data_IF_404825557950
#
_entry.id   IF_404825557950
#
_cell.length_a   1.000
_cell.length_b   1.000
_cell.length_c   1.000
_cell.angle_alpha   90.00
_cell.angle_beta   90.00
_cell.angle_gamma   90.00
#
_symmetry.space_group_name_H-M   'P 1'
#
loop_
_entity.id
_entity.type
_entity.pdbx_description
1 polymer ?
#
# COMPACT_ATOMS: atom_id res chain seq x y z
N UNK A 1 -29.03 -7.56 14.61
CA UNK A 1 -28.33 -8.55 13.67
C UNK A 1 -28.66 -9.95 13.82
N UNK A 2 -29.27 -10.89 12.69
CA UNK A 2 -29.72 -11.97 12.99
C UNK A 2 -28.12 -12.83 13.08
N UNK A 3 -27.65 -13.59 13.72
CA UNK A 3 -26.44 -14.26 12.88
C UNK A 3 -26.99 -15.69 12.74
N UNK A 4 -26.87 -16.54 11.34
CA UNK A 4 -27.01 -18.10 11.34
C UNK A 4 -25.97 -18.99 11.27
N UNK A 5 -26.30 -20.10 11.43
CA UNK A 5 -25.24 -21.21 10.91
C UNK A 5 -25.28 -21.40 9.46
N UNK A 6 -24.30 -21.40 8.86
CA UNK A 6 -24.36 -22.26 7.52
C UNK A 6 -23.58 -23.35 7.30
N UNK A 7 -23.41 -24.16 6.58
CA UNK A 7 -22.89 -25.77 6.65
C UNK A 7 -21.84 -25.67 6.00
N UNK A 8 -22.04 -24.79 4.91
CA UNK A 8 -21.22 -24.56 3.82
C UNK A 8 -20.82 -23.62 3.50
N UNK A 9 -19.62 -22.57 2.73
CA UNK A 9 -19.14 -21.59 2.15
C UNK A 9 -19.32 -21.53 1.07
N UNK A 10 -20.20 -21.02 0.02
CA UNK A 10 -19.87 -21.05 -1.72
C UNK A 10 -18.62 -20.66 -2.14
N UNK A 11 -18.06 -21.01 -2.65
CA UNK A 11 -16.88 -20.61 -3.79
C UNK A 11 -16.95 -20.12 -5.25
N UNK A 12 -18.23 -20.37 -5.88
CA UNK A 12 -18.48 -20.72 -6.94
C UNK A 12 -18.52 -19.72 -7.91
N UNK A 13 -18.42 -18.77 -7.63
CA UNK A 13 -17.94 -17.61 -8.13
C UNK A 13 -16.39 -16.59 -8.00
N UNK A 14 -15.92 -15.77 -8.66
CA UNK A 14 -14.62 -15.27 -8.57
C UNK A 14 -15.40 -13.78 -7.61
N UNK A 15 -13.85 -13.63 -7.20
CA UNK A 15 -14.03 -11.93 -6.97
C UNK A 15 -14.08 -10.82 -7.43
N UNK A 16 -14.85 -9.82 -7.18
CA UNK A 16 -15.19 -9.09 -8.32
C UNK A 16 -14.16 -7.74 -7.92
N UNK A 17 -13.34 -7.67 -6.68
CA UNK A 17 -12.55 -6.72 -6.15
C UNK A 17 -11.58 -6.78 -6.78
N UNK A 18 -10.37 -8.16 -6.34
CA UNK A 18 -9.15 -8.28 -6.64
C UNK A 18 -9.27 -9.57 -7.38
N UNK A 19 -7.85 -10.04 -7.83
CA UNK A 19 -7.62 -11.01 -8.62
C UNK A 19 -7.19 -12.27 -7.46
N UNK A 20 -8.34 -12.90 -7.91
CA UNK A 20 -7.99 -15.02 -7.18
C UNK A 20 -7.38 -16.03 -7.88
N UNK A 21 -7.22 -16.82 -7.27
CA UNK A 21 -7.22 -17.96 -7.91
C UNK A 21 -7.75 -18.14 -9.43
N UNK A 22 -6.76 -18.73 -10.56
CA UNK A 22 -7.08 -18.03 -11.78
C UNK A 22 -7.46 -20.09 -12.38
N UNK A 23 -7.82 -19.73 -13.65
CA UNK A 23 -8.30 -20.82 -13.37
C UNK A 23 -7.50 -22.07 -14.07
N UNK A 24 -7.20 -23.74 -14.20
CA UNK A 24 -8.41 -24.22 -13.29
C UNK A 24 -8.50 -24.25 -11.70
N UNK A 25 -7.74 -23.73 -10.78
CA UNK A 25 -7.81 -23.55 -9.85
C UNK A 25 -9.17 -23.28 -9.32
N UNK A 26 -9.55 -23.81 -8.13
CA UNK A 26 -10.63 -23.49 -7.51
C UNK A 26 -11.27 -21.96 -7.09
N UNK A 27 -11.74 -20.74 -6.95
CA UNK A 27 -11.88 -19.78 -6.08
C UNK A 27 -11.59 -20.02 -5.17
N UNK A 28 -11.15 -18.93 -4.33
CA UNK A 28 -10.90 -18.80 -2.85
C UNK A 28 -12.30 -18.96 -2.42
N UNK A 29 -12.34 -19.35 -0.84
CA UNK A 29 -13.65 -18.87 0.07
C UNK A 29 -13.66 -17.35 1.00
N UNK A 30 -12.74 -17.02 0.61
CA UNK A 30 -12.43 -15.77 1.48
C UNK A 30 -11.33 -14.89 0.77
N UNK A 31 -11.72 -13.62 0.74
CA UNK A 31 -11.22 -12.69 -0.14
C UNK A 31 -10.92 -11.77 1.30
N UNK A 32 -10.05 -10.74 0.81
CA UNK A 32 -10.09 -9.46 1.83
C UNK A 32 -10.90 -8.39 1.27
N UNK A 33 -11.44 -7.97 2.33
CA UNK A 33 -12.57 -6.74 2.13
C UNK A 33 -11.55 -5.69 1.10
N UNK A 34 -12.34 -4.87 0.54
CA UNK A 34 -11.79 -3.54 -0.01
C UNK A 34 -11.44 -2.68 1.27
N UNK A 35 -10.43 -1.72 0.79
CA UNK A 35 -9.98 -1.02 1.78
C UNK A 35 -11.00 0.16 2.23
N UNK A 36 -11.82 0.32 1.48
CA UNK A 36 -13.30 1.30 2.35
C UNK A 36 -14.60 0.17 2.78
N UNK A 37 -14.78 -1.02 2.78
CA UNK A 37 -15.76 -1.91 3.40
C UNK A 37 -15.85 -1.42 4.89
N UNK A 38 -14.94 -1.24 5.44
CA UNK A 38 -15.44 -1.26 6.89
C UNK A 38 -15.27 0.54 7.36
N UNK A 39 -15.72 0.95 7.80
CA UNK A 39 -15.83 2.44 7.87
C UNK A 39 -15.51 2.52 9.77
N UNK A 40 -14.34 2.65 10.72
CA UNK A 40 -14.22 2.72 11.53
C UNK A 40 -14.81 3.99 11.93
N UNK A 41 -15.05 3.42 13.15
CA UNK A 41 -16.43 4.51 14.23
C UNK A 41 -15.69 4.97 15.76
N UNK A 42 -15.99 5.30 16.76
CA UNK A 42 -15.32 5.67 18.07
C UNK A 42 -13.94 5.35 18.37
N UNK A 43 -12.98 4.65 18.85
CA UNK A 43 -11.71 4.20 19.62
C UNK A 43 -11.35 3.85 17.89
N UNK A 44 -11.38 3.29 16.98
CA UNK A 44 -10.86 3.04 16.18
C UNK A 44 -10.48 4.21 15.09
N UNK A 45 -11.75 5.34 14.99
CA UNK A 45 -11.76 6.44 14.54
C UNK A 45 -10.29 7.30 14.98
N UNK A 46 -10.52 7.41 16.32
CA UNK A 46 -9.85 8.62 16.87
C UNK A 46 -8.17 8.01 16.34
N UNK A 47 -8.08 6.74 17.02
CA UNK A 47 -6.54 5.85 16.48
C UNK A 47 -6.00 6.80 15.36
N UNK A 48 -7.00 6.45 14.14
CA UNK A 48 -6.49 6.48 12.84
C UNK A 48 -6.46 8.39 12.89
N UNK A 49 -7.09 9.03 13.07
CA UNK A 49 -7.07 10.49 13.12
C UNK A 49 -5.66 11.16 14.00
N UNK A 50 -5.48 10.24 14.64
CA UNK A 50 -4.38 10.75 15.39
C UNK A 50 -2.78 10.29 14.86
N UNK A 51 -2.87 8.64 14.49
CA UNK A 51 -1.91 8.49 13.28
C UNK A 51 -1.78 9.49 11.95
N UNK A 52 -2.83 10.13 11.43
CA UNK A 52 -2.48 11.17 10.48
C UNK A 52 -2.17 12.40 10.91
N UNK A 53 -2.16 12.75 12.04
CA UNK A 53 -2.27 14.12 12.74
C UNK A 53 -0.85 14.07 13.27
N UNK A 54 -0.58 12.45 13.34
CA UNK A 54 0.94 12.43 13.82
C UNK A 54 2.37 12.20 13.01
N UNK A 55 3.38 11.15 13.83
CA UNK A 55 4.25 10.36 12.96
C UNK A 55 4.03 9.96 11.42
N UNK A 56 2.95 8.98 11.20
CA UNK A 56 2.51 8.31 9.93
C UNK A 56 2.20 9.58 8.81
N UNK A 57 1.42 10.59 8.97
CA UNK A 57 0.50 11.48 7.83
C UNK A 57 1.81 12.38 8.08
N UNK A 58 3.00 12.63 8.90
CA UNK A 58 3.71 13.31 8.34
C UNK A 58 5.51 13.23 8.30
N UNK A 59 5.69 11.87 8.04
CA UNK A 59 6.44 11.08 7.90
C UNK A 59 7.37 11.64 6.73
N UNK A 60 6.65 11.98 5.65
CA UNK A 60 6.83 12.71 4.15
C UNK A 60 7.85 13.93 4.54
N UNK A 61 7.77 14.96 5.53
CA UNK A 61 8.43 16.07 5.91
C UNK A 61 9.54 16.08 6.65
N UNK A 62 9.69 14.58 7.63
CA UNK A 62 10.92 14.29 8.22
C UNK A 62 11.86 13.32 7.76
N UNK A 63 11.31 12.50 7.36
CA UNK A 63 12.00 10.97 6.78
C UNK A 63 12.90 11.36 5.08
N UNK A 64 14.36 11.30 5.35
CA UNK A 64 14.98 11.48 4.85
C UNK A 64 14.94 10.74 3.37
N UNK A 65 14.32 9.03 3.50
CA UNK A 65 14.16 8.41 2.80
C UNK A 65 12.85 8.24 1.86
N UNK A 66 12.29 9.35 2.45
CA UNK A 66 10.45 9.61 1.77
C UNK A 66 10.91 11.11 0.60
N UNK A 67 12.39 11.67 1.03
CA UNK A 67 12.61 12.80 -0.11
C UNK A 67 12.56 12.37 -1.55
N UNK A 68 11.52 13.65 -2.22
CA UNK A 68 11.74 13.26 -3.70
C UNK A 68 12.77 13.78 -4.87
N UNK A 69 13.81 14.51 -3.88
CA UNK A 69 15.01 14.27 -4.46
C UNK A 69 15.96 12.99 -4.17
N UNK A 70 16.45 12.30 -5.51
CA UNK A 70 17.36 11.21 -5.28
C UNK A 70 17.21 10.39 -4.64
N UNK A 71 15.68 9.88 -4.93
CA UNK A 71 15.31 8.84 -4.66
C UNK A 71 15.15 8.03 -5.34
N UNK A 72 16.08 6.33 -4.92
CA UNK A 72 15.82 5.15 -5.88
C UNK A 72 14.48 4.72 -6.23
N UNK A 73 13.13 4.91 -5.72
CA UNK A 73 12.45 4.51 -5.94
C UNK A 73 11.59 5.71 -6.84
N UNK A 74 12.03 6.66 -7.43
CA UNK A 74 11.16 7.52 -8.43
C UNK A 74 12.38 7.65 -9.86
N UNK A 75 13.43 6.66 -9.39
CA UNK A 75 14.25 6.76 -10.65
C UNK A 75 13.76 4.98 -11.81
N UNK A 76 13.88 4.88 -12.80
CA UNK A 76 13.75 3.82 -13.50
C UNK A 76 14.76 3.19 -13.19
N UNK A 77 15.87 3.64 -13.18
CA UNK A 77 16.93 2.75 -12.94
C UNK A 77 17.36 2.40 -11.67
N UNK A 78 16.32 2.46 -10.98
CA UNK A 78 16.50 2.45 -9.14
C UNK A 78 17.77 3.29 -8.68
N UNK A 79 18.53 4.24 -9.23
CA UNK A 79 19.56 4.53 -9.04
C UNK A 79 19.22 5.71 -7.93
N UNK A 80 19.61 6.28 -6.74
CA UNK A 80 19.26 7.40 -5.82
C UNK A 80 20.42 6.83 -4.65
N UNK A 81 20.30 7.84 -3.43
CA UNK A 81 21.19 8.24 -2.66
C UNK A 81 19.66 7.65 -1.03
N UNK A 82 18.39 7.64 -1.84
CA UNK A 82 17.48 7.25 -0.48
C UNK A 82 16.84 6.16 -1.04
N UNK A 83 17.09 4.65 -0.75
CA UNK A 83 16.15 3.78 -1.58
C UNK A 83 15.83 2.80 -0.50
N UNK A 84 15.93 2.83 1.14
CA UNK A 84 15.33 1.98 1.99
C UNK A 84 14.17 1.49 1.85
N UNK A 85 13.62 0.32 2.44
CA UNK A 85 12.39 -0.09 2.25
C UNK A 85 11.74 0.87 3.25
N UNK A 86 11.72 1.71 3.64
CA UNK A 86 11.13 2.70 4.86
C UNK A 86 10.17 3.22 3.72
N UNK A 87 9.67 3.60 2.55
CA UNK A 87 9.54 4.18 1.40
C UNK A 87 7.61 3.05 1.23
N UNK A 88 8.23 1.86 0.80
CA UNK A 88 6.79 1.29 0.55
C UNK A 88 6.75 0.44 2.04
N UNK A 89 7.32 0.35 2.83
CA UNK A 89 5.99 0.07 4.14
C UNK A 89 5.68 1.24 4.89
N UNK A 90 5.81 1.93 4.99
CA UNK A 90 4.82 3.04 5.00
C UNK A 90 4.02 3.75 4.21
N UNK A 91 4.10 3.75 2.89
CA UNK A 91 3.46 3.89 2.14
C UNK A 91 1.68 2.75 2.36
N UNK A 92 2.47 1.65 2.69
CA UNK A 92 0.82 0.65 3.09
C UNK A 92 0.16 1.13 4.06
N UNK A 93 0.93 1.38 5.25
CA UNK A 93 0.13 2.11 6.20
C UNK A 93 -0.83 3.54 5.56
N UNK A 94 -0.56 4.29 5.12
CA UNK A 94 -0.43 5.89 4.80
C UNK A 94 -1.38 5.90 3.95
N UNK A 95 -1.14 4.65 2.90
CA UNK A 95 -2.49 4.80 1.36
C UNK A 95 -3.94 4.16 2.34
N UNK A 96 -3.70 3.27 3.12
CA UNK A 96 -4.98 2.19 3.38
C UNK A 96 -5.67 3.72 4.54
N UNK A 97 -5.06 4.35 5.12
CA UNK A 97 -5.46 5.30 5.96
C UNK A 97 -6.57 6.26 5.40
N UNK A 98 -5.24 7.02 4.18
CA UNK A 98 -5.91 8.03 3.90
C UNK A 98 -7.13 7.85 3.00
N UNK A 99 -7.59 6.94 2.13
CA UNK A 99 -8.82 6.22 1.30
C UNK A 99 -9.79 5.61 2.73
N UNK A 100 -9.45 5.45 4.43
CA UNK A 100 -10.34 4.95 4.77
C UNK A 100 -10.99 6.33 6.03
N UNK A 101 -9.80 7.24 5.81
CA UNK A 101 -10.05 8.44 6.38
C UNK A 101 -10.82 9.53 5.29
N UNK A 102 -10.97 9.39 3.98
CA UNK A 102 -11.26 10.34 2.85
C UNK A 102 -9.85 11.59 2.87
N UNK A 103 -8.79 11.26 3.44
CA UNK A 103 -8.02 12.60 3.55
C UNK A 103 -7.30 12.95 1.60
N UNK A 104 -8.27 13.68 1.48
CA UNK A 104 -7.84 14.28 -0.27
C UNK A 104 -6.60 14.74 -0.56
N UNK A 105 -5.37 15.10 0.59
CA UNK A 105 -4.33 15.87 0.85
C UNK A 105 -3.30 14.03 0.56
N UNK A 106 -4.02 13.06 1.38
CA UNK A 106 -3.18 11.93 2.10
C UNK A 106 -2.70 11.38 0.37
N UNK A 107 -4.40 11.35 0.13
CA UNK A 107 -4.62 10.44 -1.25
C UNK A 107 -3.87 11.23 -1.96
N UNK A 108 -4.03 11.98 -2.70
CA UNK A 108 -2.92 12.78 -3.44
C UNK A 108 -1.32 12.27 -3.36
N UNK A 109 -0.85 12.54 -2.33
CA UNK A 109 0.33 12.05 -1.77
C UNK A 109 0.64 10.40 -2.45
N UNK A 110 -0.31 9.59 -1.76
CA UNK A 110 -0.39 8.10 -1.95
C UNK A 110 -0.34 8.14 -3.59
N UNK A 111 -1.45 8.32 -4.13
CA UNK A 111 -1.21 8.53 -5.92
C UNK A 111 0.20 8.51 -6.51
N UNK A 112 0.69 9.93 -5.82
CA UNK A 112 1.94 10.10 -6.67
C UNK A 112 2.71 9.36 -6.59
N UNK A 113 3.21 8.09 -4.88
CA UNK A 113 4.24 7.43 -4.59
C UNK A 113 3.78 6.18 -5.67
N UNK A 114 2.42 5.61 -5.83
CA UNK A 114 2.07 4.63 -6.45
C UNK A 114 2.33 4.80 -7.84
N UNK A 115 2.26 5.82 -8.64
CA UNK A 115 1.83 6.16 -10.13
C UNK A 115 3.61 6.10 -9.84
N UNK A 116 4.09 6.78 -9.35
CA UNK A 116 5.39 6.52 -10.08
C UNK A 116 6.44 5.60 -10.03
N UNK A 117 6.46 4.89 -8.47
CA UNK A 117 6.90 3.35 -8.65
C UNK A 117 6.57 2.40 -9.67
N UNK A 118 4.89 2.38 -10.09
CA UNK A 118 4.75 1.71 -11.16
C UNK A 118 4.83 2.39 -12.50
N UNK A 119 5.15 3.65 -12.37
CA UNK A 119 5.43 4.22 -14.17
C UNK A 119 7.21 3.87 -14.39
N UNK A 120 7.66 3.32 -13.42
CA UNK A 120 9.20 3.03 -13.24
C UNK A 120 9.59 1.94 -13.27
N UNK A 121 8.46 0.52 -14.07
CA UNK A 121 8.90 -0.59 -13.84
C UNK A 121 10.12 -1.04 -15.00
N UNK A 122 10.96 -1.71 -14.39
CA UNK A 122 12.07 -1.96 -15.40
C UNK A 122 11.60 -3.28 -16.81
N UNK A 123 12.09 -3.33 -17.79
CA UNK A 123 11.89 -3.86 -18.54
C UNK A 123 11.44 -5.60 -18.12
N UNK A 124 12.33 -5.65 -17.17
CA UNK A 124 11.93 -7.36 -16.45
C UNK A 124 11.14 -7.49 -15.53
N UNK A 125 10.46 -6.82 -15.32
CA UNK A 125 9.14 -6.42 -14.20
C UNK A 125 9.58 -5.52 -12.80
N UNK A 126 10.65 -5.74 -12.67
CA UNK A 126 11.22 -5.23 -11.05
C UNK A 126 10.74 -3.57 -10.80
N UNK A 127 11.20 -3.11 -9.65
CA UNK A 127 10.26 -1.45 -9.43
C UNK A 127 11.30 -1.75 -8.33
N UNK A 128 11.93 -0.41 -8.20
CA UNK A 128 12.39 -0.01 -6.82
C UNK A 128 14.08 0.24 -6.88
N UNK A 129 14.57 0.50 -5.85
CA UNK A 129 16.00 0.52 -6.03
C UNK A 129 16.74 -0.76 -6.05
N UNK A 130 17.90 -0.29 -7.04
CA UNK A 130 18.62 -1.38 -7.67
C UNK A 130 20.05 -1.52 -6.88
N UNK A 131 19.73 -3.33 -5.80
CA UNK A 131 20.92 -3.38 -5.38
C UNK A 131 21.38 -4.31 -5.73
N UNK A 132 22.69 -3.97 -6.54
CA UNK A 132 23.75 -4.54 -7.30
C UNK A 132 24.85 -4.86 -6.02
N UNK A 133 25.68 -5.85 -5.13
CA UNK A 133 26.39 -6.39 -4.46
C UNK A 133 27.24 -5.76 -4.91
N UNK A 134 27.79 -4.16 -3.86
CA UNK A 134 29.08 -3.27 -4.10
C UNK A 134 28.99 -2.40 -2.84
N UNK A 135 30.00 -1.53 -2.53
CA UNK A 135 30.11 -0.58 -1.46
C UNK A 135 28.90 0.42 -1.24
N UNK A 136 28.04 -0.34 -0.79
CA UNK A 136 26.77 0.45 -0.63
C UNK A 136 25.86 -0.24 0.09
N UNK A 137 25.77 -0.50 1.60
CA UNK A 137 25.32 -1.65 2.44
C UNK A 137 23.95 -0.99 2.67
N UNK A 138 22.87 -2.54 2.33
CA UNK A 138 21.39 -2.23 3.52
C UNK A 138 22.31 -2.12 4.39
#
# INVERSE_FOLDING_TARGET
MKAEVIKEVSNNTTNANYVSNKAPLKPQYFIKLPVNAVKPGGWLRKQLELQRDGLTGNLGEISIWLSKSDNAWLNKEGKGKWGWEELPYWLKGYGNMAYILGDEKMIKETKFWLEAVLNKQRDNGDFGPFVEKGEGKR
#
